data_IF_558899630034
#
_entry.id   IF_558899630034
#
_cell.length_a   1.000
_cell.length_b   1.000
_cell.length_c   1.000
_cell.angle_alpha   90.00
_cell.angle_beta   90.00
_cell.angle_gamma   90.00
#
_symmetry.space_group_name_H-M   'P 1'
#
loop_
_entity.id
_entity.type
_entity.pdbx_description
1 polymer ?
#
# COMPACT_ATOMS: atom_id res chain seq x y z
N UNK A 1 5.09 9.59 -16.62
CA UNK A 1 3.96 10.64 -15.86
C UNK A 1 4.78 12.27 -15.98
N UNK A 2 3.60 12.95 -16.20
CA UNK A 2 3.98 14.10 -16.28
C UNK A 2 3.73 14.98 -14.97
N UNK A 3 4.53 15.80 -15.05
CA UNK A 3 4.41 16.60 -13.29
C UNK A 3 3.48 17.82 -13.38
N UNK A 4 3.11 18.47 -14.66
CA UNK A 4 1.80 19.18 -14.59
C UNK A 4 0.67 18.71 -14.49
N UNK A 5 0.49 17.41 -14.64
CA UNK A 5 -1.09 16.56 -14.59
C UNK A 5 -1.05 16.47 -13.41
N UNK A 6 -0.22 17.17 -12.51
CA UNK A 6 -0.74 17.21 -10.55
C UNK A 6 -0.72 18.52 -10.24
N UNK A 7 -1.17 19.72 -11.32
CA UNK A 7 -1.54 20.85 -10.78
C UNK A 7 -2.74 21.05 -10.27
N UNK A 8 -2.67 21.37 -9.55
CA UNK A 8 -3.59 21.97 -8.36
C UNK A 8 -4.70 20.00 -7.28
N UNK A 9 -3.50 19.26 -7.81
CA UNK A 9 -3.80 18.07 -7.11
C UNK A 9 -2.84 17.41 -6.02
N UNK A 10 -1.85 18.08 -5.23
CA UNK A 10 -0.90 17.96 -4.12
C UNK A 10 -1.88 18.10 -2.82
N UNK A 11 -1.41 17.58 -1.85
CA UNK A 11 -1.84 17.39 -0.56
C UNK A 11 -1.92 19.08 0.00
N UNK A 12 -3.22 19.98 0.51
CA UNK A 12 -2.92 21.05 0.82
C UNK A 12 -1.74 21.84 1.68
N UNK A 13 -0.99 21.28 2.34
CA UNK A 13 0.19 20.94 3.13
C UNK A 13 1.47 21.20 2.12
N UNK A 14 1.39 20.90 1.07
CA UNK A 14 2.53 21.07 -0.10
C UNK A 14 2.61 22.01 -0.93
N UNK A 15 3.59 22.95 -1.20
CA UNK A 15 3.22 23.86 -2.07
C UNK A 15 3.43 23.57 -3.40
N UNK A 16 2.68 23.99 -4.35
CA UNK A 16 2.16 23.39 -5.46
C UNK A 16 3.26 23.85 -6.57
N UNK A 17 4.15 23.44 -6.70
CA UNK A 17 5.42 24.40 -7.50
C UNK A 17 5.57 22.76 -8.25
N UNK A 18 6.49 22.85 -9.31
CA UNK A 18 6.87 22.20 -10.28
C UNK A 18 7.66 20.88 -9.74
N UNK A 19 8.60 21.68 -9.41
CA UNK A 19 9.52 20.91 -8.01
C UNK A 19 8.90 19.45 -7.64
N UNK A 20 8.22 20.14 -6.47
CA UNK A 20 6.95 19.07 -5.55
C UNK A 20 6.25 18.59 -6.22
N UNK A 21 5.53 18.53 -7.80
CA UNK A 21 4.97 17.86 -8.67
C UNK A 21 6.04 16.80 -9.03
N UNK A 22 7.43 16.96 -9.26
CA UNK A 22 7.98 15.89 -9.81
C UNK A 22 8.52 15.14 -8.90
N UNK A 23 8.81 15.45 -7.62
CA UNK A 23 8.82 14.16 -6.29
C UNK A 23 7.76 13.98 -6.53
N UNK A 24 6.40 13.84 -6.39
CA UNK A 24 5.42 13.03 -6.54
C UNK A 24 5.17 12.17 -7.41
N UNK A 25 5.66 12.56 -8.89
CA UNK A 25 5.66 11.81 -9.80
C UNK A 25 6.41 11.13 -9.66
N UNK A 26 7.89 11.16 -9.33
CA UNK A 26 8.69 9.81 -9.33
C UNK A 26 8.53 8.89 -7.98
N UNK A 27 7.81 9.40 -7.16
CA UNK A 27 6.93 7.88 -6.57
C UNK A 27 6.01 7.61 -7.15
N UNK A 28 5.00 8.18 -7.86
CA UNK A 28 4.27 7.70 -8.76
C UNK A 28 4.83 6.93 -9.58
N UNK A 29 5.75 6.90 -10.20
CA UNK A 29 6.41 5.94 -10.66
C UNK A 29 7.07 4.62 -10.24
N UNK A 30 7.60 4.53 -8.88
CA UNK A 30 7.99 3.84 -8.18
C UNK A 30 6.58 2.59 -7.90
N UNK A 31 5.23 4.00 -7.93
CA UNK A 31 4.33 3.05 -7.28
C UNK A 31 3.81 1.72 -8.64
N UNK A 32 3.89 2.79 -9.98
CA UNK A 32 3.43 1.33 -10.96
C UNK A 32 4.81 0.33 -10.97
N UNK A 33 6.07 1.02 -10.88
CA UNK A 33 6.43 -0.11 -10.96
C UNK A 33 6.43 -1.40 -9.88
N UNK A 34 6.01 -0.99 -8.56
CA UNK A 34 5.70 -2.19 -7.79
C UNK A 34 4.30 -2.32 -8.30
N UNK A 35 3.63 -2.05 -8.74
CA UNK A 35 2.43 -2.43 -9.31
C UNK A 35 2.59 -3.77 -10.01
N UNK A 36 3.41 -3.01 -11.31
CA UNK A 36 4.43 -4.42 -12.03
C UNK A 36 4.71 -5.51 -11.40
N UNK A 37 5.42 -5.44 -10.77
CA UNK A 37 6.30 -6.51 -9.62
C UNK A 37 5.33 -7.03 -9.07
N UNK A 38 4.44 -6.55 -8.35
CA UNK A 38 2.89 -7.65 -7.76
C UNK A 38 2.12 -8.27 -8.88
N UNK A 39 1.60 -7.55 -9.91
CA UNK A 39 1.62 -8.96 -11.02
C UNK A 39 2.46 -9.78 -11.18
N UNK A 40 3.64 -9.74 -11.55
CA UNK A 40 4.52 -10.88 -11.74
C UNK A 40 4.72 -11.78 -10.76
N UNK A 41 4.50 -11.36 -9.46
CA UNK A 41 4.62 -12.49 -8.60
C UNK A 41 2.56 -13.18 -8.10
N UNK A 42 1.67 -12.17 -8.67
CA UNK A 42 0.36 -13.08 -9.03
C UNK A 42 0.44 -14.23 -10.26
N UNK A 43 0.77 -13.86 -10.74
CA UNK A 43 1.14 -14.53 -12.15
C UNK A 43 1.88 -16.26 -11.81
N UNK A 44 3.00 -15.88 -11.26
CA UNK A 44 3.71 -16.89 -10.91
C UNK A 44 3.19 -17.99 -9.96
N UNK A 45 2.25 -17.13 -9.03
CA UNK A 45 1.38 -18.08 -7.96
C UNK A 45 0.52 -18.71 -8.92
N UNK A 46 -0.25 -18.18 -9.71
CA UNK A 46 -0.99 -18.72 -10.55
C UNK A 46 -0.95 -20.14 -11.26
N UNK A 47 0.60 -19.59 -12.25
CA UNK A 47 1.24 -20.48 -12.83
C UNK A 47 1.70 -21.95 -11.91
N UNK A 48 1.99 -21.80 -10.72
CA UNK A 48 2.46 -22.68 -9.70
C UNK A 48 0.99 -23.45 -9.18
N UNK A 49 -0.45 -22.92 -9.28
CA UNK A 49 -1.84 -23.37 -8.85
C UNK A 49 -1.85 -23.11 -7.21
N UNK A 50 -1.04 -22.38 -6.56
CA UNK A 50 -0.94 -21.71 -5.21
C UNK A 50 -1.82 -20.74 -4.87
N UNK A 51 -2.44 -19.78 -6.12
CA UNK A 51 -2.96 -18.44 -5.38
C UNK A 51 -4.16 -19.00 -5.16
N UNK A 52 -4.98 -19.51 -5.17
CA UNK A 52 -6.08 -20.12 -4.29
C UNK A 52 -5.82 -20.63 -2.76
N UNK A 53 -4.56 -20.98 -2.68
CA UNK A 53 -3.92 -21.24 -0.73
C UNK A 53 -3.27 -20.63 -0.54
N UNK A 54 -2.96 -19.25 -1.47
CA UNK A 54 -2.41 -18.30 -0.45
C UNK A 54 -3.49 -16.99 -0.05
N UNK A 55 -3.22 -16.44 1.15
CA UNK A 55 -3.46 -15.16 1.70
C UNK A 55 -2.15 -14.31 0.97
N UNK A 56 -2.59 -13.21 0.88
CA UNK A 56 -1.64 -12.26 0.00
C UNK A 56 -1.87 -10.74 0.69
N UNK A 57 -1.33 -10.20 1.75
CA UNK A 57 -0.95 -8.89 2.37
C UNK A 57 -0.35 -7.95 1.54
N UNK A 58 0.07 -6.93 0.78
CA UNK A 58 0.33 -5.75 0.85
C UNK A 58 0.09 -4.54 1.57
N UNK A 59 1.06 -4.07 2.08
CA UNK A 59 1.16 -2.73 2.77
C UNK A 59 2.25 -2.40 2.82
N UNK A 60 2.40 -0.93 3.09
CA UNK A 60 3.41 0.34 3.28
C UNK A 60 4.00 -0.59 4.57
N UNK A 61 5.22 0.46 5.01
CA UNK A 61 5.36 0.01 6.28
C UNK A 61 5.86 1.28 6.85
N UNK A 62 5.28 2.53 6.50
CA UNK A 62 5.32 4.14 6.50
C UNK A 62 4.61 4.71 5.75
N UNK A 63 4.15 6.18 5.71
CA UNK A 63 4.48 6.81 4.42
C UNK A 63 5.57 7.21 3.86
N UNK A 64 5.07 7.89 2.56
CA UNK A 64 5.99 8.30 1.75
C UNK A 64 7.02 9.08 1.93
N UNK A 65 8.64 8.89 1.53
CA UNK A 65 9.56 9.21 2.04
C UNK A 65 10.05 10.69 1.54
N UNK A 66 10.65 11.64 1.72
CA UNK A 66 11.06 12.74 0.93
C UNK A 66 10.14 13.94 1.81
N UNK A 67 8.87 13.98 1.88
CA UNK A 67 8.06 15.06 1.92
C UNK A 67 7.68 15.63 3.76
N UNK A 68 6.91 16.52 3.37
CA UNK A 68 6.72 16.80 4.95
C UNK A 68 5.40 16.53 5.37
N UNK A 69 5.19 16.04 6.63
CA UNK A 69 4.41 15.71 7.18
C UNK A 69 4.06 13.62 6.90
N UNK A 70 5.09 13.07 6.23
CA UNK A 70 5.46 12.00 5.82
C UNK A 70 6.34 11.19 6.57
N UNK A 71 6.89 10.21 6.10
CA UNK A 71 8.40 9.31 6.86
C UNK A 71 8.71 10.17 7.48
N UNK A 72 8.71 9.42 9.09
CA UNK A 72 9.35 9.79 10.33
C UNK A 72 8.33 10.94 11.35
N UNK A 73 7.17 10.88 10.79
CA UNK A 73 6.23 11.83 11.45
C UNK A 73 5.09 11.06 11.67
N UNK A 74 4.30 11.35 12.70
CA UNK A 74 3.36 10.84 13.01
C UNK A 74 1.53 11.49 12.85
N UNK A 75 2.18 12.38 11.78
CA UNK A 75 0.44 12.78 11.28
C UNK A 75 0.27 11.88 9.83
N UNK A 76 -0.82 11.70 9.13
CA UNK A 76 -1.52 10.81 8.71
C UNK A 76 -0.45 10.50 7.48
N UNK A 77 0.17 11.74 6.56
CA UNK A 77 0.90 11.44 6.20
C UNK A 77 1.93 10.57 5.77
N UNK A 78 2.49 10.39 6.89
CA UNK A 78 3.49 9.62 7.25
C UNK A 78 3.20 8.46 8.31
N UNK A 79 1.90 7.74 8.47
CA UNK A 79 1.36 6.62 9.36
C UNK A 79 0.34 5.80 8.58
N UNK A 80 -0.72 6.85 7.65
CA UNK A 80 -1.42 6.31 7.45
C UNK A 80 -1.54 5.27 5.61
N UNK A 81 -0.75 4.05 5.64
CA UNK A 81 -0.54 3.59 4.84
C UNK A 81 -1.67 2.52 4.20
N UNK A 82 -1.28 2.18 2.80
CA UNK A 82 -2.20 0.60 2.29
C UNK A 82 -2.36 -0.20 3.29
N UNK A 83 -3.39 -0.84 3.05
CA UNK A 83 -3.07 -2.06 3.66
C UNK A 83 -3.89 -2.70 2.81
N UNK A 84 -3.93 -3.96 1.94
CA UNK A 84 -4.73 -4.64 0.99
C UNK A 84 -4.47 -6.41 0.87
N UNK A 85 -5.92 -6.83 1.40
CA UNK A 85 -5.86 -8.37 1.66
C UNK A 85 -6.53 -9.02 0.37
N UNK A 86 -5.90 -10.28 0.19
CA UNK A 86 -6.84 -11.21 -0.63
C UNK A 86 -6.72 -12.53 -0.36
N UNK A 87 -7.89 -12.83 0.56
CA UNK A 87 -7.99 -13.91 1.09
C UNK A 87 -9.13 -15.39 0.10
N UNK A 88 -8.65 -15.74 -0.54
CA UNK A 88 -9.29 -16.87 -1.30
C UNK A 88 -9.92 -17.71 -0.54
N UNK A 89 -11.50 -17.78 -0.59
CA UNK A 89 -12.45 -18.65 0.06
C UNK A 89 -13.10 -18.18 1.13
N UNK A 90 -12.48 -16.20 1.62
CA UNK A 90 -12.94 -15.90 3.03
C UNK A 90 -13.22 -14.55 2.71
N UNK A 91 -14.09 -14.03 3.47
CA UNK A 91 -14.19 -12.49 2.54
C UNK A 91 -14.98 -12.09 1.93
N UNK A 92 -15.48 -10.73 1.26
CA UNK A 92 -15.82 -10.42 0.80
C UNK A 92 -15.08 -9.53 -0.16
N UNK A 93 -15.27 -9.80 -1.65
CA UNK A 93 -14.17 -9.11 -2.65
C UNK A 93 -14.89 -7.63 -3.18
N UNK A 94 -13.64 -6.83 -2.85
CA UNK A 94 -14.28 -5.20 -3.28
C UNK A 94 -14.44 -4.52 -1.72
N UNK A 95 -14.47 -5.35 -0.02
CA UNK A 95 -14.85 -5.11 0.55
C UNK A 95 -14.24 -3.84 1.54
N UNK A 96 -14.19 -3.17 1.54
CA UNK A 96 -13.56 -1.51 1.98
C UNK A 96 -14.23 -1.82 3.98
N UNK A 97 -12.74 -1.71 4.44
CA UNK A 97 -13.16 -1.52 6.00
C UNK A 97 -12.82 -0.37 6.26
N UNK A 98 -13.03 0.45 7.12
CA UNK A 98 -13.40 1.81 7.64
C UNK A 98 -12.85 1.59 9.64
N UNK A 99 -12.83 0.01 9.88
CA UNK A 99 -12.39 0.19 11.37
C UNK A 99 -11.12 0.51 11.41
N UNK A 100 -10.37 1.21 12.32
CA UNK A 100 -8.70 1.23 12.69
C UNK A 100 -8.54 0.05 12.90
N UNK A 101 -7.43 0.21 12.89
CA UNK A 101 -6.29 -1.13 12.81
C UNK A 101 -4.94 -0.87 12.76
N UNK A 102 -3.58 -1.75 12.96
CA UNK A 102 -2.50 -1.03 13.15
C UNK A 102 -1.77 -2.48 12.39
N UNK A 103 -0.17 -1.76 11.75
CA UNK A 103 0.45 -3.07 10.96
C UNK A 103 0.97 -4.08 12.46
N UNK A 104 0.80 -3.94 13.24
CA UNK A 104 1.27 -4.89 14.47
C UNK A 104 0.08 -5.90 14.56
N UNK A 105 -0.89 -5.17 14.34
CA UNK A 105 -2.14 -6.62 14.08
C UNK A 105 -2.06 -7.87 12.73
N UNK A 106 -1.14 -7.56 12.15
CA UNK A 106 -0.69 -8.51 11.20
C UNK A 106 0.12 -9.89 11.74
N UNK A 107 0.72 -9.86 12.79
CA UNK A 107 1.53 -10.51 13.42
C UNK A 107 0.57 -11.49 13.90
N UNK A 108 -0.46 -10.87 15.09
CA UNK A 108 -1.57 -12.27 15.67
C UNK A 108 -2.54 -12.58 14.73
N UNK A 109 -3.05 -11.61 13.72
CA UNK A 109 -3.42 -12.16 12.64
C UNK A 109 -3.05 -13.45 12.05
N UNK A 110 -2.13 -13.39 11.48
CA UNK A 110 -0.75 -14.77 10.46
C UNK A 110 -0.93 -15.68 11.48
N UNK A 111 -0.81 -15.60 12.95
CA UNK A 111 -0.57 -16.56 14.21
C UNK A 111 -1.99 -17.61 13.78
N UNK A 112 -3.14 -16.67 13.90
CA UNK A 112 -4.44 -17.14 13.86
C UNK A 112 -4.50 -17.88 12.73
N UNK A 113 -4.33 -17.54 11.57
CA UNK A 113 -4.63 -18.24 10.27
C UNK A 113 -4.10 -19.51 9.94
N UNK A 114 -2.42 -19.30 10.60
CA UNK A 114 -1.72 -20.53 10.67
C UNK A 114 -2.26 -21.13 11.73
N UNK A 115 -3.32 -21.76 12.59
CA UNK A 115 -3.90 -22.03 13.41
C UNK A 115 -3.12 -22.21 14.68
N UNK A 116 -2.82 -21.18 14.91
CA UNK A 116 -1.31 -21.09 15.88
C UNK A 116 -2.48 -20.94 17.49
N UNK A 117 -2.08 -20.19 18.47
CA UNK A 117 -2.77 -19.52 19.62
C UNK A 117 -2.11 -18.04 19.93
N UNK A 118 -3.27 -17.50 20.28
CA UNK A 118 -2.78 -16.03 20.68
C UNK A 118 -2.07 -16.31 22.42
#
# INVERSE_FOLDING_TARGET
LDPDDLKGKLPDFLPDVHAVREDMVDYLGEVMAFDTALGILLDRLAVLGELENTILVVSGDHGIPGFTHAKTNLYDFGTHVTLAIRWPGKGNPGRVVTDFVNLMDLAPTFLEVGGGRR
#
